data_IF_748705360211
#
_entry.id   IF_748705360211
#
_cell.length_a   1.000
_cell.length_b   1.000
_cell.length_c   1.000
_cell.angle_alpha   90.00
_cell.angle_beta   90.00
_cell.angle_gamma   90.00
#
_symmetry.space_group_name_H-M   'P 1'
#
loop_
_entity.id
_entity.type
_entity.pdbx_description
1 polymer ?
#
# COMPACT_ATOMS: atom_id res chain seq x y z
N UNK A 1 -8.50 -6.67 0.85
CA UNK A 1 -8.73 -5.97 -0.17
C UNK A 1 -9.40 -5.93 -1.19
N UNK A 2 -10.32 -5.31 -1.56
CA UNK A 2 -11.68 -5.45 -2.70
C UNK A 2 -11.23 -4.56 -3.71
N UNK A 3 -10.62 -3.12 -3.90
CA UNK A 3 -10.30 -2.47 -4.60
C UNK A 3 -8.91 -1.47 -4.53
N UNK A 4 -8.24 -1.46 -5.62
CA UNK A 4 -6.75 -0.31 -5.45
C UNK A 4 -6.98 0.26 -6.56
N UNK A 5 -6.69 1.35 -6.49
CA UNK A 5 -6.26 2.83 -7.13
C UNK A 5 -4.67 3.11 -7.04
N UNK A 6 -3.97 3.56 -8.52
CA UNK A 6 -3.06 4.30 -8.03
C UNK A 6 -3.19 5.84 -9.15
N UNK A 7 -3.25 6.91 -8.45
CA UNK A 7 -3.27 7.88 -9.65
C UNK A 7 -1.24 8.16 -9.46
N UNK A 8 -0.85 8.64 -10.96
CA UNK A 8 0.33 8.98 -11.10
C UNK A 8 0.26 10.14 -11.75
N UNK A 9 -0.63 11.03 -12.09
CA UNK A 9 -1.03 12.45 -12.62
C UNK A 9 -0.41 13.66 -11.89
N UNK A 10 0.05 13.13 -10.57
CA UNK A 10 0.24 14.69 -9.73
C UNK A 10 1.35 14.47 -9.36
N UNK A 11 1.57 15.64 -8.83
CA UNK A 11 3.54 15.88 -8.54
C UNK A 11 3.48 14.87 -7.38
N UNK A 12 2.65 14.21 -6.68
CA UNK A 12 3.02 13.08 -5.88
C UNK A 12 1.50 11.71 -6.60
N UNK A 13 2.08 10.88 -6.33
CA UNK A 13 1.35 9.83 -6.33
C UNK A 13 0.40 9.46 -5.34
N UNK A 14 -0.85 9.26 -5.53
CA UNK A 14 -2.17 9.19 -5.28
C UNK A 14 -2.16 7.49 -4.87
N UNK A 15 -2.19 6.96 -3.37
CA UNK A 15 -2.94 5.12 -3.21
C UNK A 15 -4.01 5.11 -2.80
N UNK A 16 -5.05 4.77 -3.45
CA UNK A 16 -6.57 4.40 -2.99
C UNK A 16 -6.54 3.23 -2.27
N UNK A 17 -6.64 2.50 -1.43
CA UNK A 17 -7.08 1.26 -1.22
C UNK A 17 -8.53 0.70 -0.23
N UNK A 18 -9.13 -0.21 -1.07
CA UNK A 18 -10.97 -0.22 -0.20
C UNK A 18 -10.55 -1.96 0.19
N UNK A 19 -11.21 -1.56 1.61
CA UNK A 19 -11.74 -2.92 1.82
C UNK A 19 -12.41 -3.20 2.85
N UNK A 20 -12.87 -3.99 3.94
CA UNK A 20 -13.56 -4.28 4.45
C UNK A 20 -14.49 -2.66 5.57
N UNK A 21 -13.56 -2.01 5.75
CA UNK A 21 -13.00 -1.32 7.37
C UNK A 21 -13.40 0.19 6.16
N UNK A 22 -13.38 0.00 4.77
CA UNK A 22 -13.99 0.95 4.38
C UNK A 22 -12.54 1.57 2.96
N UNK A 23 -12.43 3.26 3.00
CA UNK A 23 -11.68 3.54 1.67
C UNK A 23 -10.44 4.25 2.80
N UNK A 24 -8.93 4.01 1.88
CA UNK A 24 -7.99 4.24 2.77
C UNK A 24 -7.13 4.78 1.82
N UNK A 25 -6.82 6.63 2.11
CA UNK A 25 -6.02 7.19 0.74
C UNK A 25 -4.78 7.53 1.53
N UNK A 26 -3.75 7.25 0.68
CA UNK A 26 -1.87 7.41 1.02
C UNK A 26 -1.69 8.48 -0.34
N UNK A 27 -0.93 9.43 -0.12
CA UNK A 27 0.09 10.05 -0.35
C UNK A 27 1.01 9.74 -0.60
N UNK A 28 1.64 9.65 -1.84
CA UNK A 28 3.33 8.37 -1.92
C UNK A 28 4.06 9.36 -2.54
N UNK A 29 5.05 9.74 -2.18
CA UNK A 29 5.66 10.73 -2.64
C UNK A 29 6.83 10.08 -4.53
N UNK A 30 7.26 10.46 -5.22
CA UNK A 30 8.38 9.64 -6.26
C UNK A 30 9.56 9.71 -6.04
N UNK A 31 10.25 8.78 -5.05
CA UNK A 31 11.31 8.69 -5.10
C UNK A 31 11.69 9.59 -3.26
N UNK A 32 11.21 10.38 -3.06
CA UNK A 32 11.18 11.04 -2.08
C UNK A 32 10.10 10.07 -0.90
N UNK A 33 10.22 10.68 0.64
CA UNK A 33 9.24 10.61 1.43
C UNK A 33 7.64 11.47 1.71
N UNK A 34 6.93 11.48 1.60
CA UNK A 34 5.88 12.19 2.46
C UNK A 34 5.33 11.57 3.56
N UNK A 35 4.67 12.19 4.16
CA UNK A 35 4.35 12.22 5.56
C UNK A 35 3.13 12.11 5.13
N UNK A 36 2.16 11.72 6.44
CA UNK A 36 0.49 11.69 6.16
C UNK A 36 0.04 10.57 6.86
N UNK A 37 -1.13 10.05 7.31
CA UNK A 37 -1.54 9.33 8.42
C UNK A 37 -3.36 8.51 7.44
N UNK A 38 -2.73 7.20 8.21
CA UNK A 38 -3.99 5.96 7.13
C UNK A 38 -4.67 5.34 7.93
N UNK A 39 -5.62 5.30 7.71
CA UNK A 39 -6.35 3.60 8.43
C UNK A 39 -5.71 2.26 7.85
N UNK A 40 -5.10 2.18 6.57
CA UNK A 40 -5.05 1.01 6.13
C UNK A 40 -4.39 0.39 7.05
N UNK A 41 -4.47 -0.78 7.98
CA UNK A 41 -3.92 -1.39 9.33
C UNK A 41 -3.33 -2.89 8.58
N UNK A 42 -3.17 -3.24 7.50
CA UNK A 42 -2.56 -4.35 6.92
C UNK A 42 -1.31 -4.86 7.62
N UNK A 43 -0.76 -4.70 9.04
CA UNK A 43 0.39 -5.16 9.41
C UNK A 43 0.29 -5.33 10.80
N UNK A 44 -1.04 -4.35 11.39
CA UNK A 44 -1.13 -4.58 12.83
C UNK A 44 -2.12 -4.79 13.64
N UNK A 45 -2.52 -6.35 14.03
CA UNK A 45 -3.31 -6.88 14.72
C UNK A 45 -4.64 -7.27 13.93
N UNK A 46 -5.30 -8.29 13.55
CA UNK A 46 -6.79 -8.17 13.25
C UNK A 46 -7.62 -7.82 14.47
N UNK A 47 -6.58 -7.54 15.68
CA UNK A 47 -7.63 -7.00 16.69
C UNK A 47 -7.37 -5.83 16.85
N UNK A 48 -6.76 -4.57 16.11
CA UNK A 48 -6.74 -3.13 16.50
C UNK A 48 -8.02 -2.65 15.82
N UNK A 49 -9.11 -2.17 16.86
CA UNK A 49 -10.19 -1.21 16.52
C UNK A 49 -9.92 -0.73 14.85
N UNK A 50 -11.06 -0.97 14.34
CA UNK A 50 -11.27 -0.67 12.73
C UNK A 50 -11.10 0.95 13.06
N UNK A 51 -10.51 1.34 11.69
CA UNK A 51 -10.10 2.70 11.97
C UNK A 51 -9.35 4.05 12.39
N UNK A 52 -8.38 3.60 13.53
CA UNK A 52 -7.29 4.17 13.95
C UNK A 52 -6.67 4.38 12.94
N UNK A 53 -6.98 5.78 12.29
CA UNK A 53 -5.71 6.41 11.94
C UNK A 53 -4.19 6.42 12.62
N UNK A 54 -2.77 6.28 11.46
CA UNK A 54 -1.54 5.69 12.04
C UNK A 54 -0.88 6.46 11.28
N UNK A 55 0.03 7.82 11.92
CA UNK A 55 1.08 8.19 10.88
C UNK A 55 1.97 7.19 10.52
N UNK A 56 2.30 7.90 8.80
CA UNK A 56 2.94 6.40 7.93
C UNK A 56 3.73 7.77 7.23
N UNK A 57 4.72 7.27 6.68
CA UNK A 57 5.79 8.04 5.62
C UNK A 57 5.59 7.32 4.45
N UNK A 58 5.06 7.41 3.06
CA UNK A 58 5.03 6.71 1.93
C UNK A 58 6.24 7.28 1.08
N UNK A 59 6.58 6.42 0.36
CA UNK A 59 7.32 6.46 -1.07
C UNK A 59 7.40 5.59 -2.06
N UNK A 60 7.43 5.97 -3.36
CA UNK A 60 6.96 4.63 -4.29
C UNK A 60 8.11 5.37 -5.81
N UNK A 61 7.76 4.20 -6.57
CA UNK A 61 8.77 4.28 -7.70
C UNK A 61 8.29 2.86 -8.55
N UNK A 62 8.91 3.11 -9.87
CA UNK A 62 9.00 1.96 -10.65
C UNK A 62 10.26 0.99 -10.22
N UNK A 63 10.22 0.15 -9.71
CA UNK A 63 11.22 -0.87 -9.99
C UNK A 63 11.81 -2.11 -10.99
N UNK A 64 10.78 -2.36 -11.99
CA UNK A 64 10.92 -2.34 -13.15
C UNK A 64 10.38 -1.99 -14.16
N UNK A 65 10.20 -2.11 -15.23
CA UNK A 65 9.19 -2.10 -16.61
C UNK A 65 7.76 -1.56 -16.55
N UNK A 66 7.37 -3.15 -15.18
CA UNK A 66 6.07 -3.59 -15.66
C UNK A 66 5.25 -3.36 -14.00
N UNK A 67 6.59 -2.49 -13.06
CA UNK A 67 6.39 -3.14 -11.57
C UNK A 67 6.42 -1.48 -10.75
N UNK A 68 5.56 -0.88 -10.50
CA UNK A 68 5.44 0.17 -9.36
C UNK A 68 5.39 -0.26 -7.84
N UNK A 69 6.23 -0.05 -7.20
CA UNK A 69 6.56 -0.18 -5.68
C UNK A 69 6.09 0.85 -4.52
N UNK A 70 5.11 0.51 -3.55
CA UNK A 70 5.00 1.88 -2.44
C UNK A 70 5.57 0.88 -1.32
N UNK A 71 6.19 1.76 -0.68
CA UNK A 71 6.99 1.48 0.72
C UNK A 71 6.22 2.71 1.69
N UNK A 72 5.24 1.76 2.46
CA UNK A 72 4.96 2.39 3.97
C UNK A 72 5.55 2.21 5.02
N UNK A 73 6.00 2.93 5.63
CA UNK A 73 6.71 3.31 7.09
C UNK A 73 5.69 3.94 7.89
N UNK A 74 5.12 3.27 8.83
CA UNK A 74 4.88 3.45 10.34
C UNK A 74 5.28 3.61 11.56
N UNK A 75 6.33 4.86 10.95
CA UNK A 75 6.92 5.20 11.95
C UNK A 75 6.92 5.35 13.38
N UNK A 76 5.81 4.63 14.32
CA UNK A 76 5.10 4.83 15.22
C UNK A 76 5.88 3.76 15.94
N UNK A 77 5.17 2.24 15.27
CA UNK A 77 5.35 1.10 14.56
C UNK A 77 7.01 0.88 14.60
N UNK A 78 7.28 -0.88 14.42
CA UNK A 78 8.20 -1.25 13.21
C UNK A 78 7.93 -1.76 12.00
N UNK A 79 6.80 -1.31 11.20
CA UNK A 79 6.04 -2.16 10.46
C UNK A 79 6.41 -1.07 9.19
N UNK A 80 7.11 -1.55 8.42
CA UNK A 80 7.29 -1.07 6.92
C UNK A 80 6.96 -1.89 5.63
N UNK A 81 6.04 -1.77 5.17
CA UNK A 81 5.13 -2.91 4.48
C UNK A 81 5.51 -2.49 3.22
N UNK A 82 5.32 -3.17 2.28
CA UNK A 82 5.50 -2.84 0.31
C UNK A 82 4.21 -3.39 -0.27
N UNK A 83 3.74 -2.71 -0.79
CA UNK A 83 3.09 -2.88 -1.92
C UNK A 83 3.50 -2.53 -3.75
N UNK A 84 3.56 -4.02 -3.94
CA UNK A 84 3.94 -4.72 -5.55
C UNK A 84 2.89 -3.62 -6.38
N UNK A 85 2.56 -3.41 -7.52
CA UNK A 85 1.98 -3.08 -8.38
C UNK A 85 2.79 -3.34 -9.69
N UNK A 86 2.29 -5.01 -10.27
CA UNK A 86 2.57 -5.48 -11.22
C UNK A 86 1.21 -5.23 -12.80
N UNK A 87 1.56 -4.55 -13.14
CA UNK A 87 1.04 -4.38 -14.75
C UNK A 87 1.33 -5.62 -15.87
N UNK A 88 -0.19 -6.07 -16.21
CA UNK A 88 0.15 -6.83 -17.38
C UNK A 88 -1.29 -6.43 -18.37
N UNK A 89 -1.16 -5.95 -19.67
CA UNK A 89 -2.03 -5.52 -20.49
C UNK A 89 -3.12 -4.85 -19.34
N UNK A 90 -4.69 -5.06 -19.35
CA UNK A 90 -5.44 -4.70 -18.65
C UNK A 90 -5.65 -5.31 -17.04
N UNK A 91 -4.64 -5.73 -16.83
CA UNK A 91 -4.82 -6.76 -15.13
C UNK A 91 -3.68 -5.94 -14.27
N UNK A 92 -3.93 -5.88 -13.29
CA UNK A 92 -2.78 -5.53 -11.79
C UNK A 92 -2.69 -6.95 -11.26
N UNK A 93 -1.67 -7.57 -11.01
CA UNK A 93 -1.17 -8.19 -9.53
C UNK A 93 -0.55 -7.45 -8.88
N UNK A 94 -1.31 -7.25 -7.39
CA UNK A 94 -1.41 -6.98 -6.12
C UNK A 94 -0.10 -7.67 -4.94
N UNK A 95 0.93 -7.44 -4.99
CA UNK A 95 1.56 -7.93 -3.89
C UNK A 95 2.10 -7.26 -2.55
N UNK A 96 1.89 -7.79 -1.26
CA UNK A 96 1.81 -6.83 -0.29
C UNK A 96 2.81 -8.08 0.34
N UNK A 97 3.68 -7.64 0.80
CA UNK A 97 4.98 -8.08 1.89
C UNK A 97 5.04 -6.92 3.41
N UNK A 98 5.26 -7.40 4.52
CA UNK A 98 5.68 -6.40 5.42
C UNK A 98 7.37 -6.89 5.77
N UNK A 99 7.73 -6.16 6.20
CA UNK A 99 9.47 -6.10 6.64
C UNK A 99 9.71 -7.30 8.22
N UNK A 100 8.29 -7.40 9.02
CA UNK A 100 8.66 -8.60 10.12
C UNK A 100 7.04 -8.64 10.40
N UNK A 101 7.03 -9.81 10.95
CA UNK A 101 5.66 -10.60 11.49
C UNK A 101 6.27 -11.95 12.46
N UNK A 102 4.82 -11.94 13.13
CA UNK A 102 5.18 -13.36 13.67
C UNK A 102 4.27 -14.31 13.21
N UNK A 103 4.91 -14.71 12.03
CA UNK A 103 4.10 -15.41 10.64
C UNK A 103 4.89 -14.87 9.43
N UNK A 104 3.62 -15.47 7.99
CA UNK A 104 4.44 -15.36 7.03
C UNK A 104 4.54 -13.64 6.43
N UNK A 105 5.19 -13.24 6.28
CA UNK A 105 5.50 -12.10 5.79
C UNK A 105 4.92 -11.45 4.40
N UNK A 106 4.40 -12.69 3.56
CA UNK A 106 3.48 -12.49 2.25
C UNK A 106 2.33 -12.64 2.51
N UNK A 107 1.25 -11.83 1.95
CA UNK A 107 0.19 -12.43 1.71
C UNK A 107 -0.02 -13.15 0.22
N UNK A 108 -0.96 -13.81 -0.07
CA UNK A 108 -1.62 -14.27 -1.28
C UNK A 108 -1.64 -12.87 -2.44
N UNK A 109 -1.19 -12.93 -3.54
CA UNK A 109 -1.60 -12.36 -4.54
C UNK A 109 -2.68 -12.04 -5.10
N UNK A 110 -3.27 -10.92 -5.41
CA UNK A 110 -4.68 -10.98 -5.91
C UNK A 110 -4.07 -10.19 -6.97
N UNK A 111 -5.38 -10.48 -8.16
CA UNK A 111 -5.18 -10.25 -9.73
C UNK A 111 -6.42 -8.96 -9.75
N UNK A 112 -6.52 -7.64 -9.87
CA UNK A 112 -7.27 -6.96 -10.31
C UNK A 112 -7.01 -6.65 -11.67
N UNK A 113 -8.50 -6.38 -12.39
CA UNK A 113 -8.54 -5.94 -13.63
C UNK A 113 -9.44 -4.23 -14.24
N UNK A 114 -9.03 -3.88 -14.71
CA UNK A 114 -9.07 -2.33 -15.02
C UNK A 114 -10.52 -2.24 -15.13
N UNK A 115 -11.13 -1.37 -14.46
CA UNK A 115 -12.95 -1.30 -14.51
C UNK A 115 -13.27 -0.18 -14.92
#
# INVERSE_FOLDING_TARGET
>A
LQAISLDLTGEDAALTLCDERGEHHISVGSGDWVLGTTAFDAAISRSAPAAVQRPVAASGAWTAGDTYAVRLCFYQTPFCPTIALRFSGDEVTYGFKINVAFGPLERPELVGKAG
#
